data_IF_775378591463
#
_entry.id   IF_775378591463
#
_cell.length_a   1.000
_cell.length_b   1.000
_cell.length_c   1.000
_cell.angle_alpha   90.00
_cell.angle_beta   90.00
_cell.angle_gamma   90.00
#
_symmetry.space_group_name_H-M   'P 1'
#
loop_
_entity.id
_entity.type
_entity.pdbx_description
1 polymer ?
#
# COMPACT_ATOMS: atom_id res chain seq x y z
N UNK A 1 7.75 -12.57 24.09
CA UNK A 1 7.23 -11.47 23.60
C UNK A 1 5.89 -10.98 23.85
N UNK A 2 5.66 -9.79 24.20
CA UNK A 2 4.16 -9.45 24.34
C UNK A 2 3.22 -9.54 22.86
N UNK A 3 1.86 -9.06 22.81
CA UNK A 3 1.38 -8.98 21.74
C UNK A 3 1.50 -7.81 21.02
N UNK A 4 1.86 -6.43 21.79
CA UNK A 4 2.06 -5.28 21.28
C UNK A 4 3.50 -4.99 20.55
N UNK A 5 4.23 -5.58 21.74
CA UNK A 5 5.58 -5.76 21.08
C UNK A 5 6.03 -6.72 19.85
N UNK A 6 5.36 -7.87 19.87
CA UNK A 6 5.23 -8.58 18.17
C UNK A 6 4.52 -7.87 17.02
N UNK A 7 3.55 -6.78 17.61
CA UNK A 7 3.15 -6.23 16.23
C UNK A 7 4.01 -5.20 15.82
N UNK A 8 3.99 -4.77 16.83
CA UNK A 8 5.49 -2.94 16.25
C UNK A 8 7.00 -4.24 15.98
N UNK A 9 7.36 -4.75 16.05
CA UNK A 9 8.81 -5.77 15.45
C UNK A 9 7.99 -5.99 13.96
N UNK A 10 6.97 -6.84 13.85
CA UNK A 10 6.09 -7.26 12.80
C UNK A 10 6.02 -5.67 11.72
N UNK A 11 5.32 -4.85 12.07
CA UNK A 11 5.49 -3.41 11.21
C UNK A 11 6.58 -2.82 11.13
N UNK A 12 7.71 -2.72 11.76
CA UNK A 12 9.01 -2.50 11.52
C UNK A 12 9.59 -3.36 10.97
N UNK A 13 9.53 -4.68 10.33
CA UNK A 13 10.41 -5.30 9.47
C UNK A 13 9.56 -5.12 8.29
N UNK A 14 8.31 -5.25 8.33
CA UNK A 14 7.15 -4.98 7.18
C UNK A 14 7.98 -3.51 6.29
N UNK A 15 7.96 -2.52 7.37
CA UNK A 15 8.29 -1.49 6.62
C UNK A 15 9.50 -1.57 6.14
N UNK A 16 10.79 -1.97 6.68
CA UNK A 16 11.84 -2.30 6.18
C UNK A 16 12.63 -2.88 4.54
N UNK A 17 11.34 -4.09 4.42
CA UNK A 17 11.47 -4.46 3.15
C UNK A 17 10.58 -3.72 2.40
N UNK A 18 9.42 -3.18 2.39
CA UNK A 18 8.73 -2.26 1.73
C UNK A 18 9.64 -1.25 1.05
N UNK A 19 10.40 -0.58 1.97
CA UNK A 19 11.15 0.47 1.35
C UNK A 19 12.56 -0.12 1.07
N UNK A 20 13.31 -1.61 1.04
CA UNK A 20 14.59 -1.33 0.50
C UNK A 20 14.35 -3.30 -0.42
N UNK A 21 13.29 -3.05 -0.85
CA UNK A 21 13.38 -4.60 -1.60
C UNK A 21 14.23 -4.24 -2.73
N UNK A 22 14.20 -3.23 -2.86
CA UNK A 22 15.16 -3.30 -4.56
C UNK A 22 16.49 -3.18 -4.66
N UNK A 23 17.02 -2.62 -3.09
CA UNK A 23 18.34 -3.12 -3.14
C UNK A 23 18.48 -3.78 -2.18
N UNK A 24 17.81 -4.83 -2.07
CA UNK A 24 17.78 -6.48 -1.10
C UNK A 24 17.87 -7.47 -2.56
N UNK A 25 16.76 -7.37 -3.28
CA UNK A 25 15.93 -8.24 -4.74
C UNK A 25 17.09 -7.75 -5.80
N UNK A 26 17.45 -6.66 -6.54
CA UNK A 26 17.90 -6.26 -7.14
C UNK A 26 19.60 -7.07 -7.69
N UNK A 27 20.25 -7.48 -6.91
CA UNK A 27 21.63 -8.27 -7.02
C UNK A 27 21.34 -9.67 -7.40
N UNK A 28 19.84 -10.34 -7.29
CA UNK A 28 19.57 -11.38 -7.31
C UNK A 28 18.72 -11.56 -8.56
N UNK A 29 18.76 -10.42 -9.61
CA UNK A 29 18.42 -10.71 -10.58
C UNK A 29 19.42 -11.49 -12.14
N UNK A 30 19.45 -12.41 -12.85
CA UNK A 30 19.73 -13.20 -13.34
C UNK A 30 19.19 -12.82 -15.05
N UNK A 31 20.55 -12.32 -15.55
CA UNK A 31 20.26 -13.30 -17.14
C UNK A 31 20.63 -14.24 -17.74
N UNK A 32 20.53 -15.31 -18.32
CA UNK A 32 20.72 -16.73 -18.81
C UNK A 32 21.96 -16.31 -19.76
N UNK A 33 22.83 -17.40 -19.12
CA UNK A 33 24.39 -17.45 -20.14
C UNK A 33 23.98 -17.96 -21.66
N UNK A 34 24.81 -17.77 -22.60
CA UNK A 34 24.55 -18.33 -24.14
C UNK A 34 24.32 -19.92 -23.73
N UNK A 35 25.06 -20.33 -22.98
CA UNK A 35 25.19 -21.85 -22.82
C UNK A 35 23.44 -22.24 -22.35
N UNK A 36 23.06 -21.51 -21.35
CA UNK A 36 22.18 -22.43 -20.60
C UNK A 36 20.64 -21.76 -21.62
N UNK A 37 20.84 -20.25 -22.28
CA UNK A 37 20.06 -20.48 -23.86
C UNK A 37 19.66 -21.05 -24.37
N UNK A 38 21.01 -21.65 -25.14
CA UNK A 38 20.82 -22.78 -26.00
C UNK A 38 20.06 -24.11 -25.60
N UNK A 39 20.44 -24.11 -24.51
CA UNK A 39 19.72 -25.31 -23.72
C UNK A 39 17.96 -25.26 -23.76
N UNK A 40 17.86 -23.98 -23.17
CA UNK A 40 16.49 -23.62 -22.79
C UNK A 40 16.02 -23.87 -24.44
N UNK A 41 16.50 -23.17 -25.33
CA UNK A 41 16.00 -22.45 -26.47
C UNK A 41 15.22 -24.03 -27.70
N UNK A 42 16.41 -24.90 -27.46
CA UNK A 42 16.02 -26.22 -27.98
C UNK A 42 15.60 -27.16 -26.81
N UNK A 43 15.35 -26.69 -25.97
CA UNK A 43 13.93 -27.43 -25.35
C UNK A 43 12.47 -26.78 -25.33
N UNK A 44 12.37 -25.84 -25.29
CA UNK A 44 11.11 -25.19 -25.09
C UNK A 44 11.00 -23.96 -26.01
N UNK A 45 11.91 -23.60 -26.67
CA UNK A 45 11.80 -22.43 -28.17
C UNK A 45 11.70 -21.34 -27.86
N UNK A 46 12.63 -20.78 -26.92
CA UNK A 46 12.59 -19.57 -26.39
C UNK A 46 13.43 -18.48 -27.85
N UNK A 47 12.94 -17.40 -27.93
CA UNK A 47 13.77 -16.89 -29.30
C UNK A 47 14.93 -15.47 -28.60
N UNK A 48 14.46 -15.49 -27.29
CA UNK A 48 15.62 -14.56 -26.32
C UNK A 48 16.04 -15.14 -24.46
N UNK A 49 17.02 -14.71 -24.24
CA UNK A 49 17.47 -15.22 -23.07
C UNK A 49 16.51 -14.88 -21.81
N UNK A 50 16.59 -16.17 -21.20
CA UNK A 50 15.39 -15.30 -20.08
C UNK A 50 15.84 -14.57 -19.21
N UNK A 51 14.85 -13.89 -18.24
CA UNK A 51 15.65 -13.03 -17.21
C UNK A 51 14.86 -13.15 -16.02
N UNK A 52 15.19 -13.27 -15.01
CA UNK A 52 14.37 -13.80 -13.78
C UNK A 52 15.13 -13.76 -12.76
N UNK A 53 14.33 -13.62 -11.81
CA UNK A 53 14.59 -13.81 -10.17
C UNK A 53 15.05 -14.49 -9.76
N UNK A 54 16.70 -14.85 -9.32
CA UNK A 54 17.03 -15.90 -9.00
C UNK A 54 16.91 -16.44 -7.48
N UNK A 55 15.99 -16.38 -6.96
CA UNK A 55 15.71 -16.39 -5.62
C UNK A 55 15.11 -17.71 -5.16
N UNK A 56 14.28 -18.07 -5.78
CA UNK A 56 14.18 -19.90 -5.70
C UNK A 56 15.15 -20.68 -5.55
N UNK A 57 16.05 -20.37 -6.33
CA UNK A 57 17.44 -21.49 -6.12
C UNK A 57 18.56 -21.36 -5.17
N UNK A 58 18.37 -19.52 -4.47
CA UNK A 58 19.15 -19.76 -3.79
C UNK A 58 18.94 -19.90 -2.27
N UNK A 59 18.74 -21.22 -1.75
CA UNK A 59 18.88 -21.22 -0.38
C UNK A 59 19.05 -20.59 1.30
N UNK A 60 20.29 -19.72 0.61
CA UNK A 60 21.60 -19.16 1.62
C UNK A 60 20.64 -17.74 1.68
N UNK A 61 19.47 -17.42 1.03
CA UNK A 61 19.26 -16.16 0.92
C UNK A 61 17.92 -15.98 1.41
N UNK A 62 17.06 -17.18 1.09
CA UNK A 62 16.04 -17.64 1.65
C UNK A 62 15.82 -17.45 3.41
N UNK A 63 16.90 -18.41 4.01
CA UNK A 63 17.24 -18.64 5.64
C UNK A 63 17.47 -17.33 5.86
N UNK A 64 17.97 -16.24 5.31
CA UNK A 64 18.13 -15.02 5.80
C UNK A 64 16.79 -13.86 6.29
N UNK A 65 16.10 -14.40 4.89
CA UNK A 65 14.56 -13.74 4.69
C UNK A 65 13.75 -14.51 5.92
N UNK A 66 13.83 -15.45 5.85
CA UNK A 66 12.94 -16.53 6.94
C UNK A 66 13.72 -15.62 8.56
N UNK A 67 14.65 -15.70 8.23
CA UNK A 67 15.16 -15.40 9.84
C UNK A 67 15.08 -13.66 10.13
N UNK A 68 14.98 -12.94 9.49
CA UNK A 68 15.07 -11.93 9.60
C UNK A 68 13.20 -11.62 9.76
N UNK A 69 12.15 -12.59 9.00
CA UNK A 69 10.48 -12.15 9.30
C UNK A 69 10.23 -12.72 10.42
N UNK A 70 10.86 -13.48 10.70
CA UNK A 70 10.36 -14.60 12.04
C UNK A 70 11.23 -14.71 13.45
N UNK A 71 12.46 -14.24 13.55
CA UNK A 71 13.25 -13.73 14.64
C UNK A 71 12.20 -13.33 16.12
N UNK A 72 13.17 -14.00 16.48
CA UNK A 72 12.42 -13.17 18.24
C UNK A 72 13.66 -12.15 18.73
N UNK A 73 14.54 -11.95 18.17
CA UNK A 73 15.75 -10.25 18.12
C UNK A 73 15.35 -9.24 17.17
N UNK A 74 15.05 -8.05 18.08
CA UNK A 74 14.90 -6.49 16.75
C UNK A 74 15.24 -6.99 15.70
N UNK A 75 14.25 -6.64 15.02
CA UNK A 75 15.09 -5.96 13.61
C UNK A 75 16.32 -5.73 13.82
N UNK A 76 17.01 -4.83 13.91
CA UNK A 76 18.14 -3.79 14.01
C UNK A 76 19.29 -4.83 14.06
N UNK A 77 18.86 -5.98 15.08
CA UNK A 77 19.54 -6.78 15.05
C UNK A 77 20.07 -8.07 14.11
N UNK A 78 18.77 -8.29 13.56
CA UNK A 78 19.26 -9.03 12.26
C UNK A 78 20.29 -9.05 11.39
N UNK A 79 20.68 -9.84 10.50
CA UNK A 79 21.63 -9.69 9.90
C UNK A 79 21.62 -9.58 8.63
N UNK A 80 20.30 -10.00 8.13
CA UNK A 80 19.71 -9.26 7.29
C UNK A 80 19.42 -7.60 7.53
N UNK A 81 19.13 -7.09 8.23
CA UNK A 81 19.59 -5.54 8.77
C UNK A 81 20.52 -5.27 8.66
N UNK A 82 21.79 -5.70 9.08
CA UNK A 82 22.87 -5.60 9.36
C UNK A 82 23.83 -4.94 8.33
N UNK A 83 23.55 -6.52 7.17
CA UNK A 83 24.02 -6.37 6.14
C UNK A 83 23.83 -5.58 4.94
N UNK A 84 22.79 -4.95 4.94
CA UNK A 84 22.16 -4.62 4.19
C UNK A 84 22.11 -3.29 4.13
N UNK A 85 22.37 -2.27 5.83
CA UNK A 85 23.08 -1.34 5.73
C UNK A 85 23.68 -0.55 5.90
N UNK A 86 25.08 -1.87 5.71
CA UNK A 86 26.13 -1.62 5.26
C UNK A 86 26.74 -1.60 3.77
N UNK A 87 25.49 -2.51 3.33
CA UNK A 87 26.00 -2.37 2.15
C UNK A 87 25.25 -1.17 1.30
N UNK A 88 24.46 -0.27 1.91
CA UNK A 88 23.95 0.87 1.16
C UNK A 88 24.91 1.99 0.59
N UNK A 89 26.07 2.03 1.74
CA UNK A 89 27.50 3.18 0.88
C UNK A 89 28.24 2.42 0.08
N UNK A 90 28.55 1.18 0.03
CA UNK A 90 29.45 0.12 -0.84
C UNK A 90 29.20 0.36 -2.49
N UNK A 91 30.03 1.02 -2.99
CA UNK A 91 30.30 0.82 -4.22
C UNK A 91 30.62 -0.31 -4.80
N UNK A 92 30.62 -1.48 -4.97
CA UNK A 92 30.75 -2.77 -5.55
C UNK A 92 29.71 -3.07 -5.60
N UNK A 93 28.94 -2.99 -4.21
CA UNK A 93 27.09 -3.67 -4.45
C UNK A 93 26.08 -2.87 -4.87
N UNK A 94 26.18 -1.36 -5.06
CA UNK A 94 25.76 -0.22 -6.00
C UNK A 94 25.61 -0.70 -7.07
N UNK A 95 26.52 -1.16 -7.57
CA UNK A 95 27.05 -1.28 -9.60
C UNK A 95 26.23 -2.88 -9.45
N UNK A 96 26.17 -3.76 -8.41
CA UNK A 96 25.26 -5.15 -8.59
C UNK A 96 23.90 -4.39 -8.37
N UNK A 97 23.49 -3.74 -7.61
CA UNK A 97 22.21 -2.98 -7.79
C UNK A 97 21.83 -1.97 -9.29
N UNK A 98 22.55 -1.41 -9.75
CA UNK A 98 22.65 -1.09 -11.04
C UNK A 98 22.00 -1.81 -11.80
N UNK A 99 23.01 -3.15 -11.95
CA UNK A 99 23.42 -3.88 -13.04
C UNK A 99 21.37 -4.91 -13.11
N UNK A 100 21.41 -5.24 -11.78
CA UNK A 100 19.82 -6.15 -11.62
C UNK A 100 18.60 -5.05 -12.20
N UNK A 101 19.16 -3.52 -11.58
CA UNK A 101 17.77 -2.49 -12.12
C UNK A 101 17.90 -2.56 -13.67
N UNK A 102 18.85 -2.63 -14.69
CA UNK A 102 19.43 -2.43 -16.45
C UNK A 102 18.45 -3.86 -16.24
N UNK A 103 18.99 -4.88 -15.79
CA UNK A 103 18.26 -6.25 -16.47
C UNK A 103 16.96 -6.24 -16.32
N UNK A 104 16.06 -5.59 -15.05
CA UNK A 104 14.44 -5.69 -14.68
C UNK A 104 13.90 -4.83 -16.17
N UNK A 105 14.52 -3.60 -16.29
CA UNK A 105 14.00 -2.58 -17.10
C UNK A 105 14.34 -3.28 -18.86
N UNK A 106 15.07 -4.19 -19.32
CA UNK A 106 15.26 -4.84 -20.33
C UNK A 106 14.20 -6.24 -20.03
N UNK A 107 13.95 -6.31 -19.54
CA UNK A 107 12.95 -7.59 -19.11
C UNK A 107 11.42 -7.36 -18.91
N UNK A 108 10.94 -5.77 -19.23
CA UNK A 108 10.01 -5.00 -18.95
C UNK A 108 10.02 -4.55 -20.14
N UNK A 109 10.70 -5.08 -21.18
CA UNK A 109 10.66 -4.25 -22.39
C UNK A 109 9.94 -4.34 -23.34
N UNK A 110 8.78 -3.68 -23.48
CA UNK A 110 7.79 -4.08 -24.92
C UNK A 110 6.34 -5.26 -23.73
N UNK A 111 6.90 -5.21 -22.10
CA UNK A 111 5.50 -5.81 -22.01
C UNK A 111 4.56 -4.66 -21.33
N UNK A 112 3.09 -5.30 -21.19
CA UNK A 112 1.99 -4.74 -20.27
C UNK A 112 2.79 -4.08 -18.97
N UNK A 113 1.85 -3.21 -18.31
CA UNK A 113 1.93 -2.52 -17.08
C UNK A 113 1.96 -3.82 -16.04
N UNK A 114 0.80 -4.76 -16.31
CA UNK A 114 0.34 -5.62 -15.48
C UNK A 114 1.42 -6.49 -15.41
N UNK A 115 2.13 -7.05 -16.23
CA UNK A 115 2.98 -8.27 -16.76
C UNK A 115 4.66 -7.73 -16.05
N UNK A 116 5.13 -6.62 -15.63
CA UNK A 116 6.34 -6.22 -14.88
C UNK A 116 6.76 -6.54 -14.17
N UNK A 117 7.94 -7.21 -14.09
CA UNK A 117 8.68 -7.38 -12.94
C UNK A 117 8.79 -6.37 -11.85
N UNK A 118 8.40 -6.66 -10.55
CA UNK A 118 8.93 -5.44 -9.98
C UNK A 118 9.70 -5.82 -8.87
N UNK A 119 10.38 -5.35 -8.25
CA UNK A 119 11.12 -5.27 -7.35
C UNK A 119 10.69 -5.22 -5.86
N UNK A 120 9.79 -5.53 -5.42
CA UNK A 120 9.04 -5.07 -4.02
C UNK A 120 9.23 -5.81 -3.32
N UNK A 121 8.55 -5.72 -2.51
CA UNK A 121 8.67 -6.31 -0.73
C UNK A 121 8.24 -8.16 -1.00
N UNK A 122 6.57 -7.89 -2.07
CA UNK A 122 5.98 -8.95 -2.40
C UNK A 122 7.15 -10.05 -3.33
N UNK A 123 8.28 -10.21 -3.78
CA UNK A 123 9.31 -10.53 -4.40
C UNK A 123 9.49 -11.41 -3.04
N UNK A 124 9.87 -10.84 -2.34
CA UNK A 124 10.91 -11.28 -0.54
C UNK A 124 9.57 -12.52 0.09
N UNK A 125 8.46 -11.84 0.19
CA UNK A 125 7.51 -12.20 0.97
C UNK A 125 7.18 -13.87 0.20
N UNK A 126 7.12 -13.37 -0.80
CA UNK A 126 6.59 -14.85 -2.22
C UNK A 126 7.63 -15.70 -2.24
N UNK A 127 8.96 -15.55 -1.59
CA UNK A 127 10.10 -16.12 -2.00
C UNK A 127 10.49 -17.02 -0.75
N UNK A 128 9.87 -16.42 0.14
CA UNK A 128 9.77 -17.38 1.67
C UNK A 128 8.81 -18.02 1.96
N UNK A 129 7.13 -17.67 1.08
CA UNK A 129 6.14 -18.34 1.35
C UNK A 129 6.36 -19.42 0.77
N UNK A 130 7.68 -19.79 -0.83
CA UNK A 130 7.48 -20.83 -1.23
C UNK A 130 9.21 -21.80 -0.49
N UNK A 131 9.66 -20.66 -0.10
CA UNK A 131 10.49 -21.77 0.93
C UNK A 131 9.86 -22.40 1.44
N UNK A 132 8.81 -22.08 2.60
CA UNK A 132 8.28 -22.97 4.04
C UNK A 132 7.29 -24.11 3.30
N UNK A 133 6.74 -23.56 2.29
CA UNK A 133 6.11 -24.19 1.72
C UNK A 133 6.18 -26.03 0.90
N UNK A 134 7.88 -25.42 0.65
CA UNK A 134 8.75 -26.89 0.70
C UNK A 134 9.35 -27.27 1.71
N UNK A 135 8.97 -27.32 3.13
CA UNK A 135 9.39 -27.73 4.35
C UNK A 135 8.13 -28.58 4.63
N UNK A 136 9.61 -29.81 5.19
CA UNK A 136 8.74 -31.41 5.22
C UNK A 136 8.84 -31.74 6.62
N UNK A 137 9.71 -31.02 7.26
CA UNK A 137 10.07 -30.85 8.51
C UNK A 137 9.26 -31.17 9.92
N UNK A 138 9.47 -29.74 10.71
CA UNK A 138 8.10 -29.51 11.75
C UNK A 138 7.06 -28.64 11.20
N UNK A 139 6.16 -29.34 11.17
CA UNK A 139 4.73 -29.23 10.14
C UNK A 139 4.14 -28.42 11.10
N UNK A 140 3.81 -28.41 12.43
CA UNK A 140 3.31 -27.66 13.04
C UNK A 140 4.27 -26.11 13.47
N UNK A 141 5.16 -25.86 13.09
CA UNK A 141 5.81 -24.96 12.99
C UNK A 141 5.67 -24.10 11.70
N UNK A 142 6.03 -25.15 10.81
CA UNK A 142 5.25 -24.29 9.33
C UNK A 142 3.79 -23.93 9.35
N UNK A 143 3.10 -24.41 9.60
CA UNK A 143 1.66 -23.95 9.88
C UNK A 143 1.58 -22.13 10.37
N UNK A 144 2.36 -22.51 11.87
CA UNK A 144 2.33 -21.50 12.11
C UNK A 144 3.41 -20.20 11.75
N UNK A 145 4.67 -20.52 10.83
CA UNK A 145 5.53 -19.05 9.89
C UNK A 145 4.38 -19.09 9.34
N UNK A 146 3.53 -19.52 8.33
CA UNK A 146 2.37 -19.21 7.43
C UNK A 146 1.31 -18.23 7.52
N UNK A 147 1.07 -18.70 9.30
CA UNK A 147 0.19 -17.72 9.34
C UNK A 147 1.01 -16.58 10.06
N UNK A 148 1.97 -15.99 10.50
CA UNK A 148 2.95 -15.17 10.75
C UNK A 148 3.34 -14.36 9.39
N UNK A 149 3.33 -15.26 8.19
CA UNK A 149 3.56 -14.58 6.99
C UNK A 149 1.96 -14.27 6.11
N UNK A 150 1.30 -14.29 6.47
CA UNK A 150 0.01 -14.33 6.22
C UNK A 150 -0.48 -12.73 6.61
N UNK A 151 0.03 -12.43 7.84
CA UNK A 151 -0.12 -11.08 8.64
C UNK A 151 0.44 -9.83 7.50
N UNK A 152 1.98 -10.13 7.36
CA UNK A 152 3.08 -9.04 6.46
C UNK A 152 1.85 -8.70 5.19
N UNK A 153 1.82 -10.26 4.36
CA UNK A 153 0.97 -10.28 3.25
C UNK A 153 -0.28 -9.07 3.47
N UNK A 154 -1.80 -9.51 4.29
CA UNK A 154 -2.41 -8.80 4.90
C UNK A 154 -2.47 -7.11 4.88
N UNK A 155 -0.74 -6.26 5.62
CA UNK A 155 -0.57 -5.16 5.80
C UNK A 155 -0.47 -4.95 3.92
N UNK A 156 0.12 -5.71 3.17
CA UNK A 156 0.52 -5.13 2.12
C UNK A 156 -1.20 -5.18 0.94
N UNK A 157 -1.57 -6.05 1.68
CA UNK A 157 -3.12 -6.09 0.53
C UNK A 157 -4.09 -5.52 1.14
N UNK A 158 -3.99 -4.21 2.69
CA UNK A 158 -5.05 -3.66 3.12
C UNK A 158 -5.09 -2.53 1.75
N UNK A 159 -6.42 -2.29 1.58
CA UNK A 159 -7.08 -1.98 0.07
C UNK A 159 -8.39 -1.44 1.18
N UNK A 160 -8.08 -0.34 1.54
CA UNK A 160 -9.19 0.91 1.90
C UNK A 160 -10.98 0.46 1.78
N UNK A 161 -10.99 -0.58 0.76
CA UNK A 161 -12.37 -1.04 0.53
C UNK A 161 -13.64 -1.68 0.90
N UNK A 162 -13.09 -1.85 2.39
CA UNK A 162 -14.16 -2.39 2.90
C UNK A 162 -13.90 -3.97 2.59
N UNK A 163 -13.17 -4.56 2.05
CA UNK A 163 -13.02 -5.70 1.38
C UNK A 163 -12.15 -7.12 3.11
N UNK A 164 -12.55 -7.40 3.25
CA UNK A 164 -12.34 -8.37 4.06
C UNK A 164 -11.48 -9.86 3.14
N UNK A 165 -10.46 -9.95 3.19
CA UNK A 165 -9.68 -10.95 3.19
C UNK A 165 -9.43 -12.16 3.78
N UNK A 166 -9.85 -13.21 3.07
CA UNK A 166 -9.74 -14.77 3.43
C UNK A 166 -8.22 -15.03 4.26
N UNK A 167 -7.61 -14.98 3.26
CA UNK A 167 -6.02 -14.72 3.18
C UNK A 167 -5.19 -13.92 2.84
N UNK A 168 -4.36 -13.48 3.08
CA UNK A 168 -3.28 -12.17 2.70
C UNK A 168 -2.16 -13.01 1.49
N UNK A 169 -1.79 -14.38 1.86
CA UNK A 169 -1.48 -14.83 0.50
C UNK A 169 -1.91 -15.98 -0.46
N UNK A 170 -3.05 -16.48 0.21
CA UNK A 170 -4.25 -17.52 -0.75
C UNK A 170 -5.62 -16.59 -1.11
N UNK A 171 -5.41 -15.76 -1.69
CA UNK A 171 -6.91 -15.00 -1.95
C UNK A 171 -7.79 -16.11 -2.30
N UNK A 172 -9.10 -16.04 -1.68
CA UNK A 172 -10.31 -17.19 -1.96
C UNK A 172 -11.04 -16.60 -2.58
N UNK A 173 -11.90 -17.46 -3.32
CA UNK A 173 -13.25 -17.06 -4.22
C UNK A 173 -14.17 -15.91 -3.54
N UNK A 174 -13.92 -15.75 -2.47
CA UNK A 174 -14.66 -14.60 -1.48
C UNK A 174 -13.78 -13.16 -1.43
N UNK A 175 -12.60 -13.15 -2.42
CA UNK A 175 -11.45 -12.28 -2.21
C UNK A 175 -11.53 -11.33 -4.14
N UNK A 176 -12.21 -12.38 -4.47
CA UNK A 176 -12.47 -11.75 -6.49
C UNK A 176 -13.46 -12.09 -6.99
N UNK A 177 -14.00 -10.79 -7.59
CA UNK A 177 -15.83 -11.20 -8.59
C UNK A 177 -15.98 -11.94 -9.30
N UNK A 178 -14.80 -12.82 -10.04
CA UNK A 178 -14.65 -14.03 -10.64
C UNK A 178 -13.55 -14.64 -11.15
N UNK A 179 -13.18 -15.59 -10.70
CA UNK A 179 -11.98 -16.76 -11.01
C UNK A 179 -12.03 -17.78 -10.32
N UNK A 180 -12.25 -19.07 -11.03
CA UNK A 180 -11.63 -20.17 -9.86
C UNK A 180 -10.02 -20.60 -10.28
N UNK A 181 -9.17 -20.77 -8.81
CA UNK A 181 -8.33 -21.29 -8.99
C UNK A 181 -8.29 -22.21 -8.26
N UNK A 182 -7.88 -23.68 -9.09
CA UNK A 182 -7.63 -24.65 -8.22
C UNK A 182 -7.08 -24.75 -7.37
N UNK A 183 -7.96 -25.23 -6.12
CA UNK A 183 -7.07 -25.65 -4.67
C UNK A 183 -7.14 -27.19 -4.52
N UNK A 184 -5.88 -27.30 -5.67
CA UNK A 184 -4.78 -28.48 -5.53
C UNK A 184 -3.78 -27.97 -4.30
N UNK A 185 -3.56 -28.17 -3.10
CA UNK A 185 -1.87 -28.39 -3.00
C UNK A 185 -1.03 -28.53 -3.13
N UNK A 186 -0.06 -28.17 -3.83
CA UNK A 186 0.70 -28.24 -4.68
C UNK A 186 1.81 -28.89 -3.92
N UNK A 187 1.98 -29.87 -4.27
CA UNK A 187 3.38 -31.28 -3.68
C UNK A 187 4.40 -30.81 -3.68
N UNK A 188 5.38 -30.51 -2.77
CA UNK A 188 6.65 -30.01 -2.90
C UNK A 188 7.85 -30.60 -3.87
N UNK A 189 7.87 -28.99 -4.77
CA UNK A 189 8.35 -29.41 -5.90
C UNK A 189 9.58 -30.13 -5.24
N UNK A 190 10.40 -29.99 -3.69
CA UNK A 190 11.33 -30.19 -3.01
C UNK A 190 11.12 -30.70 -2.19
N UNK A 191 11.96 -31.65 -0.86
CA UNK A 191 11.79 -31.87 0.02
C UNK A 191 12.96 -30.88 0.43
N UNK A 192 12.59 -30.61 1.60
CA UNK A 192 13.35 -30.01 2.53
C UNK A 192 12.73 -29.60 3.65
N UNK A 193 14.34 -30.38 4.93
CA UNK A 193 14.11 -30.26 5.76
C UNK A 193 13.88 -28.58 6.92
N UNK A 194 12.97 -28.54 7.73
CA UNK A 194 13.19 -27.18 8.15
C UNK A 194 13.96 -27.39 8.99
N UNK A 195 15.37 -26.39 8.37
CA UNK A 195 16.45 -25.87 9.17
C UNK A 195 16.53 -24.60 9.89
N UNK A 196 15.19 -23.96 10.17
CA UNK A 196 15.08 -22.49 10.95
C UNK A 196 14.25 -22.48 11.88
N UNK A 197 14.13 -21.51 12.42
CA UNK A 197 13.69 -20.95 13.67
C UNK A 197 12.63 -21.94 14.58
N UNK A 198 13.04 -22.78 15.46
CA UNK A 198 12.57 -23.97 16.38
C UNK A 198 12.10 -23.32 17.43
N UNK A 199 10.28 -23.24 18.09
CA UNK A 199 10.46 -22.54 19.07
C UNK A 199 10.75 -20.82 19.24
N UNK A 200 10.09 -20.09 18.85
CA UNK A 200 10.35 -18.81 18.74
C UNK A 200 8.43 -18.34 19.46
N UNK A 201 9.21 -17.30 19.94
CA UNK A 201 8.25 -17.03 21.01
C UNK A 201 7.45 -15.55 20.19
N UNK A 202 8.15 -15.15 19.04
CA UNK A 202 7.55 -13.91 18.22
C UNK A 202 6.11 -14.88 17.44
N UNK A 203 6.80 -16.04 16.60
CA UNK A 203 6.07 -16.73 16.07
C UNK A 203 4.85 -17.34 16.60
N UNK A 204 5.02 -17.52 17.93
CA UNK A 204 3.99 -18.49 18.89
C UNK A 204 2.95 -17.07 19.55
N UNK A 205 3.67 -16.25 19.70
CA UNK A 205 2.84 -14.99 19.77
C UNK A 205 1.53 -14.31 19.08
N UNK A 206 2.25 -14.45 17.89
CA UNK A 206 1.51 -13.88 16.98
C UNK A 206 0.66 -14.92 15.86
N UNK A 207 1.12 -16.18 15.91
CA UNK A 207 0.09 -17.41 15.47
C UNK A 207 -1.14 -17.76 16.52
N UNK A 208 -1.41 -17.46 17.46
CA UNK A 208 -1.98 -17.87 18.89
C UNK A 208 -2.90 -16.91 19.44
N UNK A 209 -2.44 -15.10 18.76
CA UNK A 209 -3.70 -14.68 18.53
C UNK A 209 -4.89 -14.47 18.81
N UNK A 210 -5.80 -14.28 19.20
CA UNK A 210 -7.12 -13.56 18.71
C UNK A 210 -7.31 -12.47 17.61
N UNK A 211 -7.52 -13.03 16.28
CA UNK A 211 -8.18 -12.17 15.34
C UNK A 211 -9.32 -11.61 15.40
N UNK A 212 -9.19 -10.39 14.52
CA UNK A 212 -10.69 -9.38 14.64
C UNK A 212 -11.53 -10.44 13.23
N UNK A 213 -12.56 -10.45 13.95
CA UNK A 213 -13.36 -11.63 13.01
C UNK A 213 -13.79 -10.25 11.38
N UNK A 214 -13.78 -9.06 11.80
CA UNK A 214 -13.57 -8.28 10.56
C UNK A 214 -12.88 -8.04 9.49
N UNK A 215 -11.85 -8.78 10.07
CA UNK A 215 -10.78 -8.55 9.12
C UNK A 215 -9.65 -9.70 8.94
N UNK A 216 -10.09 -10.56 9.84
CA UNK A 216 -9.38 -11.82 10.05
C UNK A 216 -7.51 -11.85 10.34
N UNK A 217 -7.42 -10.42 11.25
CA UNK A 217 -5.88 -10.36 11.75
C UNK A 217 -5.61 -9.66 13.04
N UNK A 218 -4.36 -9.40 13.36
CA UNK A 218 -4.55 -9.15 14.64
C UNK A 218 -4.27 -7.98 15.05
N UNK A 219 -3.92 -6.63 13.86
CA UNK A 219 -4.53 -5.58 13.99
C UNK A 219 -5.84 -4.67 13.71
N UNK A 220 -6.42 -4.22 14.81
CA UNK A 220 -7.41 -3.23 14.58
C UNK A 220 -7.80 -2.98 12.79
N UNK A 221 -9.25 -2.11 12.71
CA UNK A 221 -8.93 -1.31 11.82
C UNK A 221 -8.45 -0.68 11.77
N UNK A 222 -8.20 0.24 13.12
CA UNK A 222 -7.62 1.74 12.93
C UNK A 222 -5.79 1.35 13.17
N UNK A 223 -5.28 0.61 13.41
CA UNK A 223 -4.00 0.00 13.27
C UNK A 223 -3.75 -0.25 12.01
N UNK A 224 -4.25 -0.64 11.33
CA UNK A 224 -3.91 -0.79 9.96
C UNK A 224 -4.24 0.35 8.90
N UNK A 225 -5.10 1.49 9.16
CA UNK A 225 -5.23 2.30 8.45
C UNK A 225 -3.56 2.98 8.75
N UNK A 226 -3.07 3.31 10.18
CA UNK A 226 -2.16 3.75 10.66
C UNK A 226 -0.87 3.21 9.75
N UNK A 227 -1.03 2.02 10.04
CA UNK A 227 0.08 1.05 8.92
C UNK A 227 -0.15 1.90 7.52
N UNK A 228 -1.27 2.26 6.89
CA UNK A 228 -1.19 2.00 5.51
C UNK A 228 -1.00 3.39 5.07
N UNK A 229 -1.29 4.74 6.08
CA UNK A 229 -1.30 5.56 6.20
C UNK A 229 0.24 6.20 5.75
N UNK A 230 1.00 5.69 6.69
CA UNK A 230 2.45 5.55 6.70
C UNK A 230 3.53 4.91 5.53
N UNK A 231 2.81 4.27 4.85
CA UNK A 231 3.63 3.40 3.94
C UNK A 231 2.77 3.34 2.17
N UNK A 232 1.77 3.39 1.89
CA UNK A 232 1.00 3.05 0.68
C UNK A 232 0.63 3.73 0.07
N UNK A 233 0.72 5.33 0.67
CA UNK A 233 0.55 6.93 0.34
C UNK A 233 -0.68 7.05 -0.55
N UNK A 234 -2.04 6.09 -0.21
CA UNK A 234 -3.11 6.61 -0.37
C UNK A 234 -4.50 7.01 0.77
N UNK A 235 -5.59 7.90 0.65
CA UNK A 235 -6.38 8.11 1.63
C UNK A 235 -7.14 6.45 1.64
N UNK A 236 -7.45 6.75 3.39
CA UNK A 236 -8.91 5.67 3.76
C UNK A 236 -9.94 6.09 3.16
N UNK A 237 -10.25 5.16 2.53
CA UNK A 237 -11.87 5.37 2.05
C UNK A 237 -12.67 5.69 2.90
N UNK A 238 -12.53 5.05 4.21
CA UNK A 238 -13.84 5.34 5.53
C UNK A 238 -12.96 6.51 6.58
N UNK A 239 -12.16 7.82 5.61
CA UNK A 239 -11.66 8.78 6.64
C UNK A 239 -13.04 10.01 6.47
N UNK A 240 -13.20 9.89 7.68
CA UNK A 240 -14.44 10.65 7.92
C UNK A 240 -13.74 12.05 7.97
N UNK A 241 -14.64 12.73 8.04
CA UNK A 241 -14.25 14.38 8.55
C UNK A 241 -15.83 14.84 8.37
N UNK A 242 -15.95 15.51 10.14
CA UNK A 242 -16.96 16.39 10.25
C UNK A 242 -16.83 17.45 9.57
N UNK A 243 -18.37 17.82 8.70
CA UNK A 243 -18.70 19.35 7.98
C UNK A 243 -18.77 20.48 9.43
N UNK A 244 -17.15 21.20 9.84
CA UNK A 244 -17.51 22.09 10.85
C UNK A 244 -16.36 22.75 10.33
N UNK A 245 -17.04 24.03 11.09
CA UNK A 245 -15.40 24.94 10.64
C UNK A 245 -14.38 25.16 11.54
N UNK A 246 -13.26 25.30 11.22
CA UNK A 246 -12.21 24.97 12.31
C UNK A 246 -12.06 25.50 13.42
N UNK A 247 -11.56 25.01 14.38
CA UNK A 247 -11.12 25.41 15.55
C UNK A 247 -10.03 26.54 15.80
N UNK A 248 -10.30 27.53 16.96
CA UNK A 248 -9.52 28.67 16.71
C UNK A 248 -8.93 29.62 15.85
N UNK A 249 -9.87 31.05 15.88
CA UNK A 249 -9.29 32.00 15.42
C UNK A 249 -8.60 33.22 15.98
N UNK A 250 -7.36 33.14 15.33
CA UNK A 250 -6.42 33.95 15.62
C UNK A 250 -6.32 35.43 15.22
N UNK A 251 -7.13 36.29 15.67
CA UNK A 251 -7.24 37.29 15.06
C UNK A 251 -6.13 38.10 14.01
N UNK A 252 -4.51 38.05 14.29
CA UNK A 252 -3.81 38.21 13.66
C UNK A 252 -3.45 38.15 12.00
N UNK A 253 -4.37 36.86 11.46
CA UNK A 253 -4.19 36.11 10.43
C UNK A 253 -5.34 36.21 9.51
N UNK A 254 -6.45 37.09 9.64
CA UNK A 254 -7.58 37.57 9.12
C UNK A 254 -7.31 37.45 7.16
N UNK A 255 -6.20 37.59 7.02
CA UNK A 255 -5.71 37.53 5.04
C UNK A 255 -5.09 35.78 5.19
N UNK A 256 -5.23 34.81 5.97
CA UNK A 256 -4.64 33.63 5.80
C UNK A 256 -5.74 32.14 5.66
N UNK A 257 -6.98 32.82 6.09
CA UNK A 257 -8.16 31.84 6.41
C UNK A 257 -8.83 32.46 4.61
N UNK A 258 -9.68 30.87 4.31
CA UNK A 258 -10.23 31.26 2.79
C UNK A 258 -11.66 31.35 3.04
N UNK A 259 -11.65 33.03 2.66
CA UNK A 259 -12.77 33.51 2.76
C UNK A 259 -14.31 32.41 1.60
N UNK A 260 -14.92 32.24 2.55
CA UNK A 260 -16.04 31.10 1.74
C UNK A 260 -17.01 31.58 1.00
N UNK A 261 -18.13 30.99 0.34
CA UNK A 261 -18.92 31.95 -0.13
C UNK A 261 -20.31 31.88 0.85
N UNK A 262 -21.09 33.33 1.11
CA UNK A 262 -21.67 33.90 1.93
C UNK A 262 -22.96 33.15 2.11
N UNK A 263 -23.73 32.39 1.27
CA UNK A 263 -24.60 31.56 1.57
C UNK A 263 -24.09 30.04 2.16
N UNK A 264 -23.23 30.19 1.91
CA UNK A 264 -22.93 28.57 2.72
C UNK A 264 -22.61 28.39 4.01
N UNK A 265 -23.04 27.68 4.67
CA UNK A 265 -22.88 27.30 6.49
C UNK A 265 -22.80 25.02 6.20
N UNK A 266 -21.70 25.03 7.40
CA UNK A 266 -21.39 23.86 7.73
C UNK A 266 -23.19 22.93 8.38
N UNK A 267 -23.16 21.47 7.87
CA UNK A 267 -24.33 21.19 8.38
C UNK A 267 -24.02 20.22 9.66
N UNK A 268 -22.48 20.24 9.90
CA UNK A 268 -22.45 19.65 10.96
C UNK A 268 -22.06 17.68 10.89
N UNK A 269 -22.24 17.24 9.68
CA UNK A 269 -22.70 16.03 9.68
C UNK A 269 -21.15 15.08 8.76
N UNK A 270 -20.92 14.05 9.05
CA UNK A 270 -19.49 13.47 8.97
C UNK A 270 -19.89 12.98 7.52
N UNK A 271 -18.66 13.08 6.66
CA UNK A 271 -18.78 12.72 4.91
C UNK A 271 -16.94 12.05 5.02
N UNK A 272 -16.76 11.03 4.33
CA UNK A 272 -16.07 10.78 3.80
C UNK A 272 -14.88 11.56 2.85
N UNK A 273 -13.66 11.71 3.09
CA UNK A 273 -12.80 12.37 2.24
C UNK A 273 -12.37 11.10 1.26
N UNK A 274 -12.19 12.22 -0.06
CA UNK A 274 -11.47 11.68 -0.92
C UNK A 274 -10.08 11.91 -2.10
N UNK A 275 -9.20 11.74 -2.04
CA UNK A 275 -8.12 12.19 -2.51
C UNK A 275 -8.59 12.74 -4.06
N UNK A 276 -9.54 12.51 -5.11
CA UNK A 276 -9.36 12.85 -6.41
C UNK A 276 -10.78 14.25 -6.25
N UNK A 277 -11.32 14.52 -4.98
CA UNK A 277 -12.20 15.72 -4.45
C UNK A 277 -11.62 16.77 -3.70
N UNK A 278 -10.17 16.23 -3.63
CA UNK A 278 -9.40 17.36 -2.71
C UNK A 278 -8.85 18.16 -3.82
N UNK A 279 -9.04 19.42 -3.16
CA UNK A 279 -8.31 20.73 -4.03
C UNK A 279 -7.90 21.56 -3.16
N UNK A 280 -6.83 22.72 -4.26
CA UNK A 280 -6.26 23.24 -3.63
C UNK A 280 -6.28 25.01 -3.86
N UNK A 281 -6.13 25.79 -2.72
CA UNK A 281 -6.23 27.33 -3.14
C UNK A 281 -4.63 27.58 -2.99
N UNK A 282 -3.86 27.96 -4.71
CA UNK A 282 -2.75 28.49 -4.78
C UNK A 282 -2.43 29.75 -3.28
N UNK A 283 -3.35 30.63 -3.22
CA UNK A 283 -2.99 32.28 -2.66
C UNK A 283 -3.33 31.49 -0.83
N UNK A 284 -3.42 30.38 -0.72
CA UNK A 284 -3.49 30.03 0.85
C UNK A 284 -2.68 29.24 1.37
N UNK A 285 -1.89 29.81 2.75
CA UNK A 285 -0.43 29.43 3.16
C UNK A 285 -0.90 28.51 4.24
N UNK A 286 -1.92 28.33 5.11
CA UNK A 286 -2.00 28.09 6.06
C UNK A 286 -2.99 26.80 5.86
N UNK A 287 -3.91 26.87 5.43
CA UNK A 287 -5.35 25.96 4.84
C UNK A 287 -5.47 25.58 3.86
N UNK A 288 -4.72 24.57 2.88
CA UNK A 288 -3.82 24.63 1.34
C UNK A 288 -4.83 23.19 0.68
N UNK A 289 -5.74 22.21 1.83
CA UNK A 289 -6.38 21.05 0.78
C UNK A 289 -7.83 21.39 1.42
N UNK A 290 -8.37 21.48 0.42
CA UNK A 290 -10.31 21.22 0.86
C UNK A 290 -10.89 20.59 0.23
N UNK A 291 -12.18 19.86 0.26
CA UNK A 291 -13.26 19.00 -0.29
C UNK A 291 -14.93 20.03 0.07
N UNK A 292 -15.37 19.84 -0.97
CA UNK A 292 -16.74 20.35 -0.86
C UNK A 292 -17.79 19.27 -0.13
N UNK A 293 -18.36 19.61 0.89
CA UNK A 293 -19.34 18.97 1.55
C UNK A 293 -20.71 18.18 0.87
N UNK A 294 -20.86 16.88 0.65
CA UNK A 294 -20.94 16.16 -0.24
C UNK A 294 -23.03 16.57 0.16
N UNK A 295 -23.14 16.57 1.80
CA UNK A 295 -24.29 16.80 2.39
C UNK A 295 -24.66 18.97 2.05
N UNK A 296 -23.76 19.22 2.14
CA UNK A 296 -24.11 20.87 1.82
C UNK A 296 -23.77 22.24 1.63
N UNK A 297 -22.78 21.51 0.54
CA UNK A 297 -21.53 22.30 -0.55
C UNK A 297 -20.77 22.89 0.22
N UNK A 298 -20.40 22.98 1.64
CA UNK A 298 -19.68 23.57 2.62
C UNK A 298 -18.71 23.42 2.36
N UNK A 299 -17.61 24.24 1.71
CA UNK A 299 -15.85 24.30 1.59
C UNK A 299 -15.28 23.85 3.19
N UNK A 300 -14.78 22.55 3.32
CA UNK A 300 -14.51 21.82 4.33
C UNK A 300 -12.72 21.78 4.51
N UNK A 301 -12.34 22.28 5.11
CA UNK A 301 -10.76 22.14 5.18
C UNK A 301 -9.61 20.41 5.48
N UNK A 302 -9.44 20.37 5.11
CA UNK A 302 -8.77 18.92 5.69
C UNK A 302 -7.34 19.19 6.11
N UNK A 303 -6.84 18.87 8.06
CA UNK A 303 -5.81 18.70 8.43
C UNK A 303 -4.55 18.23 7.12
N UNK A 304 -3.79 19.02 7.07
CA UNK A 304 -2.23 18.66 6.74
C UNK A 304 -1.58 17.18 7.53
N UNK A 305 -2.45 17.05 8.79
CA UNK A 305 -1.38 15.63 9.33
C UNK A 305 -1.70 14.29 8.87
N UNK A 306 -3.02 14.44 8.53
CA UNK A 306 -4.03 13.21 8.09
C UNK A 306 -3.09 12.89 6.29
N UNK A 307 -2.89 13.75 6.03
CA UNK A 307 -2.24 13.55 4.36
C UNK A 307 -0.47 13.54 3.91
N UNK A 308 -0.52 12.17 3.39
CA UNK A 308 1.10 12.20 3.36
C UNK A 308 1.91 13.27 2.38
N UNK A 309 2.99 13.01 2.32
CA UNK A 309 3.91 14.38 1.27
C UNK A 309 3.94 13.67 -0.11
N UNK A 310 3.36 12.98 -0.29
CA UNK A 310 3.38 12.17 -1.81
C UNK A 310 2.29 12.15 -1.72
N UNK A 311 1.02 12.02 -1.26
CA UNK A 311 -0.50 12.50 -1.34
C UNK A 311 -1.00 14.09 -1.60
N UNK A 312 0.16 14.72 -0.64
CA UNK A 312 0.41 16.13 -0.77
C UNK A 312 0.81 16.49 -2.41
N UNK A 313 1.81 16.28 -2.60
CA UNK A 313 2.18 16.10 -3.84
C UNK A 313 1.47 15.73 -5.24
N UNK A 314 0.72 14.96 -5.24
CA UNK A 314 -0.44 14.39 -6.40
C UNK A 314 -1.45 15.30 -6.13
N UNK A 315 -1.81 15.30 -5.44
CA UNK A 315 -3.02 16.73 -5.08
C UNK A 315 -2.30 17.54 -5.59
N UNK A 316 -1.87 18.74 -5.34
CA UNK A 316 -1.00 19.92 -5.93
C UNK A 316 -0.12 19.39 -7.24
N UNK A 317 -0.15 18.12 -7.66
CA UNK A 317 0.36 18.58 -9.58
C UNK A 317 -0.72 18.60 -10.33
N UNK A 318 -1.79 17.18 -9.43
CA UNK A 318 -3.21 17.31 -10.43
C UNK A 318 -3.99 18.64 -10.56
N UNK A 319 -3.86 19.48 -9.08
CA UNK A 319 -4.46 21.03 -9.37
C UNK A 319 -3.84 22.09 -10.17
N UNK A 320 -2.40 22.25 -10.07
CA UNK A 320 -1.75 22.90 -11.02
C UNK A 320 -1.99 22.68 -12.74
N UNK A 321 -2.74 21.60 -12.75
CA UNK A 321 -2.89 21.38 -14.15
C UNK A 321 -4.03 21.97 -14.48
N UNK A 322 -4.83 22.25 -14.07
CA UNK A 322 -6.20 23.03 -14.04
C UNK A 322 -6.40 24.39 -12.79
N UNK A 323 -5.79 25.35 -13.65
CA UNK A 323 -5.61 26.89 -12.75
C UNK A 323 -6.96 27.25 -12.10
N UNK A 324 -7.91 26.88 -12.75
CA UNK A 324 -9.62 27.57 -12.30
C UNK A 324 -10.09 26.21 -11.44
N UNK A 325 -9.70 24.99 -11.49
CA UNK A 325 -10.06 24.07 -10.32
C UNK A 325 -11.03 24.51 -9.18
N UNK A 326 -10.36 25.74 -8.66
CA UNK A 326 -10.35 26.17 -7.12
C UNK A 326 -11.65 26.95 -7.20
N UNK A 327 -11.45 27.87 -8.33
CA UNK A 327 -12.80 28.54 -8.82
C UNK A 327 -14.09 27.94 -9.03
N UNK A 328 -13.92 26.66 -9.89
CA UNK A 328 -14.97 25.76 -10.22
C UNK A 328 -15.64 25.17 -8.92
N UNK A 329 -14.65 24.48 -7.89
CA UNK A 329 -15.21 24.31 -6.26
C UNK A 329 -15.82 25.59 -5.61
N UNK A 330 -15.38 26.42 -5.99
CA UNK A 330 -15.91 27.79 -4.93
C UNK A 330 -17.39 28.11 -5.45
N UNK A 331 -17.68 28.21 -6.68
CA UNK A 331 -18.81 28.61 -7.73
C UNK A 331 -19.72 27.34 -7.27
N UNK A 332 -19.23 26.11 -7.79
CA UNK A 332 -20.17 24.57 -7.36
C UNK A 332 -20.52 24.98 -6.14
N UNK A 333 -20.00 25.00 -4.60
CA UNK A 333 -20.33 25.43 -3.44
C UNK A 333 -21.43 26.45 -3.62
N UNK A 334 -21.40 27.48 -3.82
CA UNK A 334 -22.31 28.69 -4.17
C UNK A 334 -23.30 28.01 -4.33
N UNK A 335 -23.52 27.40 -5.52
CA UNK A 335 -24.83 26.98 -6.44
C UNK A 335 -25.48 26.04 -5.46
N UNK A 336 -24.77 25.07 -5.21
CA UNK A 336 -25.35 24.07 -4.07
C UNK A 336 -26.39 24.84 -3.16
N UNK A 337 -25.32 25.24 -2.23
CA UNK A 337 -26.42 26.60 -1.11
C UNK A 337 -27.54 27.30 -1.95
N UNK A 338 -27.63 27.66 -2.51
CA UNK A 338 -28.61 28.48 -2.95
C UNK A 338 -29.19 27.27 -3.91
N UNK A 339 -28.64 26.43 -4.70
CA UNK A 339 -30.29 25.60 -5.12
C UNK A 339 -30.99 24.73 -3.98
N UNK A 340 -30.12 24.58 -2.90
CA UNK A 340 -30.76 24.46 -1.37
C UNK A 340 -31.67 24.74 -0.90
N UNK A 341 -31.68 26.22 -0.86
CA UNK A 341 -32.27 27.11 -0.64
C UNK A 341 -33.24 27.55 -1.18
N UNK A 342 -33.55 27.21 -2.56
CA UNK A 342 -34.54 27.60 -3.61
C UNK A 342 -35.50 27.08 -3.35
N UNK A 343 -36.35 27.23 -3.64
CA UNK A 343 -38.58 26.72 -3.19
C UNK A 343 -38.42 25.86 -4.26
N UNK A 344 -39.29 24.71 -4.35
CA UNK A 344 -39.84 24.27 -5.37
C UNK A 344 -40.50 25.05 -6.74
N UNK A 345 -41.11 26.16 -6.47
CA UNK A 345 -41.50 27.29 -7.75
C UNK A 345 -40.24 27.61 -8.26
N UNK A 346 -39.08 27.97 -7.70
CA UNK A 346 -37.90 28.54 -7.98
C UNK A 346 -37.24 27.65 -9.07
N UNK A 347 -37.13 26.24 -8.80
CA UNK A 347 -36.63 25.37 -9.42
C UNK A 347 -37.29 25.08 -10.40
N UNK A 348 -38.26 25.19 -10.24
CA UNK A 348 -39.10 24.94 -11.79
C UNK A 348 -39.06 26.08 -13.09
N UNK A 349 -38.92 26.85 -12.15
CA UNK A 349 -38.18 27.83 -13.48
C UNK A 349 -37.07 28.03 -14.05
N UNK A 350 -35.84 27.34 -13.57
CA UNK A 350 -34.81 26.78 -14.38
C UNK A 350 -34.80 25.69 -14.88
N UNK A 351 -35.62 25.10 -14.71
CA UNK A 351 -35.56 23.95 -15.74
C UNK A 351 -36.55 24.45 -17.27
N UNK A 352 -37.56 25.28 -17.20
CA UNK A 352 -38.09 25.52 -18.40
C UNK A 352 -36.82 26.83 -18.79
N UNK A 353 -36.33 27.39 -18.71
CA UNK A 353 -35.39 28.33 -19.40
C UNK A 353 -34.13 26.96 -20.47
N UNK A 354 -33.77 26.04 -19.78
CA UNK A 354 -33.14 25.43 -20.44
C UNK A 354 -33.64 24.27 -21.55
N UNK A 355 -34.95 24.50 -21.56
CA UNK A 355 -35.34 23.69 -22.66
C UNK A 355 -35.99 24.93 -24.16
N UNK A 356 -35.45 26.40 -24.20
CA UNK A 356 -35.86 26.91 -24.88
C UNK A 356 -34.30 27.26 -25.32
N UNK A 357 -33.29 26.63 -25.21
CA UNK A 357 -32.47 26.77 -26.59
C UNK A 357 -32.38 25.79 -27.03
#
# INVERSE_FOLDING_TARGET
MTLEKAKEELVKRYKYIYENAYLIVAPYMYEQTEEEFKKSKEKFGFDKPYIYLKLDYKNDINILFEDFLFTDTPMEESILYETTENKKNNKKYLEKVKNGMQLIEKANEGKDAIMHIKLDHWSILGAVARYIEEQSGDLKNKVNKMKVLDEYFRIGRYKNNGKIYTSGIKPDLHDFDSIVLPKKEKEPRRDRNDIGIKKNKFITTISNSPKFEYNNSIFTEREKQEIYLGYHDELPNDLEINCGIEEEYIETLIETRLRRPENTKPCGEYFIIKENEIFVNPNDRLYRYYQVCPHCGFIVNIPKEILSDCLKQRIEDRCSKDDKLFRKMYLYSELFSLDRLSEKGQKTLLLINNKKN
#
